data_IF_126806750375
#
_entry.id   IF_126806750375
#
_cell.length_a   1.000
_cell.length_b   1.000
_cell.length_c   1.000
_cell.angle_alpha   90.00
_cell.angle_beta   90.00
_cell.angle_gamma   90.00
#
_symmetry.space_group_name_H-M   'P 1'
#
loop_
_entity.id
_entity.type
_entity.pdbx_description
1 polymer ?
#
# COMPACT_ATOMS: atom_id res chain seq x y z
N UNK A 1 18.48 5.17 -10.19
CA UNK A 1 17.77 5.27 -11.01
C UNK A 1 16.32 6.52 -10.72
N UNK A 2 15.55 7.24 -11.29
CA UNK A 2 14.97 8.18 -10.67
C UNK A 2 13.32 7.73 -11.01
N UNK A 3 12.82 8.96 -10.07
CA UNK A 3 11.48 8.73 -10.20
C UNK A 3 10.48 9.24 -11.67
N UNK A 4 11.56 9.32 -12.41
CA UNK A 4 10.98 10.32 -13.54
C UNK A 4 11.04 11.88 -13.09
N UNK A 5 9.88 12.11 -13.10
CA UNK A 5 9.24 13.45 -13.10
C UNK A 5 8.17 13.46 -12.07
N UNK A 6 7.88 12.53 -11.35
CA UNK A 6 6.35 12.49 -10.52
C UNK A 6 7.03 13.26 -9.38
N UNK A 7 5.80 13.96 -8.58
CA UNK A 7 5.74 14.56 -7.70
C UNK A 7 6.57 14.28 -6.02
N UNK A 8 8.02 14.23 -5.72
CA UNK A 8 8.75 13.60 -5.03
C UNK A 8 8.13 13.34 -3.38
N UNK A 9 8.08 12.24 -2.97
CA UNK A 9 7.50 11.97 -1.69
C UNK A 9 8.31 12.82 -0.72
N UNK A 10 7.27 13.37 0.36
CA UNK A 10 7.77 14.40 0.94
C UNK A 10 7.98 16.28 0.63
N UNK A 11 7.75 16.62 -0.68
CA UNK A 11 8.11 17.78 -1.22
C UNK A 11 6.46 18.51 -0.52
N UNK A 12 5.41 17.77 0.03
CA UNK A 12 4.19 18.37 0.28
C UNK A 12 4.17 17.47 1.96
N UNK A 13 4.68 18.74 2.87
CA UNK A 13 4.14 18.84 4.29
C UNK A 13 2.63 18.67 4.81
N UNK A 14 2.23 17.68 4.43
CA UNK A 14 1.32 16.63 5.15
C UNK A 14 0.92 15.98 6.08
N UNK A 15 -0.01 15.43 6.70
CA UNK A 15 0.14 13.95 7.37
C UNK A 15 0.42 12.85 6.13
N UNK A 16 0.76 11.58 6.55
CA UNK A 16 1.35 10.96 5.17
C UNK A 16 0.31 9.92 4.91
N UNK A 17 0.55 9.26 3.87
CA UNK A 17 -0.21 8.30 3.44
C UNK A 17 -0.51 6.71 3.47
N UNK A 18 -0.96 6.06 4.05
CA UNK A 18 -0.73 4.56 3.91
C UNK A 18 -1.37 3.79 2.65
N UNK A 19 -0.71 3.23 1.77
CA UNK A 19 -1.20 2.34 0.95
C UNK A 19 -1.28 0.96 0.91
N UNK A 20 -2.08 0.55 1.10
CA UNK A 20 -2.60 -0.65 1.41
C UNK A 20 -3.18 -1.62 0.22
N UNK A 21 -2.61 -2.83 -0.23
CA UNK A 21 -2.60 -4.02 -0.67
C UNK A 21 -3.75 -4.94 0.09
N UNK A 22 -4.61 -5.70 -0.86
CA UNK A 22 -5.13 -6.50 -0.29
C UNK A 22 -4.71 -8.20 -0.52
N UNK A 23 -4.53 -8.60 -1.48
CA UNK A 23 -4.18 -10.20 -2.18
C UNK A 23 -2.60 -9.96 -1.52
N UNK A 24 -2.27 -11.35 -0.83
CA UNK A 24 -0.61 -11.40 -0.60
C UNK A 24 -0.36 -10.24 0.94
N UNK A 25 -1.63 -9.56 1.24
CA UNK A 25 -1.26 -8.57 2.62
C UNK A 25 -2.43 -8.76 3.53
N UNK A 26 -3.10 -8.44 2.86
CA UNK A 26 -4.70 -8.70 4.34
C UNK A 26 -5.58 -9.96 3.97
N UNK A 27 -5.17 -10.47 2.31
CA UNK A 27 -5.83 -11.76 1.86
C UNK A 27 -4.40 -12.54 1.61
N UNK A 28 -4.12 -13.29 2.29
CA UNK A 28 -2.92 -14.37 2.61
C UNK A 28 -3.69 -15.63 1.54
N UNK A 29 -1.87 -15.99 0.35
CA UNK A 29 -2.06 -17.03 -0.37
C UNK A 29 -3.00 -17.96 0.49
N UNK A 30 -2.59 -18.64 1.57
CA UNK A 30 -2.68 -19.43 1.99
C UNK A 30 -3.59 -19.49 3.63
N UNK A 31 -4.55 -20.30 4.29
CA UNK A 31 -4.86 -20.46 4.94
C UNK A 31 -3.91 -20.28 6.33
N UNK A 32 -4.24 -19.32 7.51
CA UNK A 32 -3.67 -19.43 8.53
C UNK A 32 -4.36 -19.21 9.34
N UNK A 33 -4.20 -19.56 10.92
CA UNK A 33 -4.54 -19.06 12.07
C UNK A 33 -4.75 -17.66 12.40
N UNK A 34 -6.42 -17.18 13.30
CA UNK A 34 -7.14 -15.97 12.97
C UNK A 34 -7.76 -15.39 11.86
N UNK A 35 -7.15 -16.15 10.75
CA UNK A 35 -7.96 -16.01 9.36
C UNK A 35 -9.72 -16.45 8.85
N UNK A 36 -10.47 -15.87 8.60
CA UNK A 36 -11.52 -16.17 7.88
C UNK A 36 -12.27 -16.29 6.68
N UNK A 37 -12.54 -16.95 5.72
CA UNK A 37 -12.52 -17.51 4.50
C UNK A 37 -14.02 -16.96 4.63
N UNK A 38 -14.07 -16.28 3.25
CA UNK A 38 -15.24 -15.32 2.72
C UNK A 38 -15.10 -15.44 0.95
N UNK A 39 -16.73 -15.23 0.48
CA UNK A 39 -16.67 -15.83 -1.02
C UNK A 39 -17.03 -14.11 -1.47
N UNK A 40 -16.32 -13.78 -2.26
CA UNK A 40 -16.48 -12.77 -3.39
C UNK A 40 -16.92 -13.31 -4.67
N UNK A 41 -18.00 -13.27 -5.10
CA UNK A 41 -18.42 -13.95 -6.95
C UNK A 41 -17.61 -15.56 -6.56
N UNK A 42 -16.50 -15.66 -7.95
CA UNK A 42 -15.81 -16.90 -7.34
C UNK A 42 -14.53 -16.79 -6.44
N UNK A 43 -14.48 -15.68 -5.84
CA UNK A 43 -13.02 -15.89 -5.29
C UNK A 43 -13.00 -16.13 -3.83
N UNK A 44 -12.44 -17.07 -3.18
CA UNK A 44 -12.39 -17.19 -1.89
C UNK A 44 -10.95 -15.99 -1.43
N UNK A 45 -11.32 -15.29 -0.38
CA UNK A 45 -10.39 -14.00 0.33
C UNK A 45 -10.42 -14.53 2.16
N UNK A 46 -9.29 -14.48 2.47
CA UNK A 46 -9.15 -14.67 4.00
C UNK A 46 -8.51 -13.43 4.51
N UNK A 47 -9.76 -12.92 5.60
CA UNK A 47 -9.72 -11.68 6.35
C UNK A 47 -9.52 -12.02 7.93
N UNK A 48 -8.35 -11.32 8.17
CA UNK A 48 -8.29 -11.64 9.88
C UNK A 48 -8.37 -10.27 10.16
N UNK A 49 -10.01 -9.81 11.49
CA UNK A 49 -10.76 -9.02 12.21
C UNK A 49 -9.64 -8.36 12.69
N UNK A 50 -8.44 -8.71 13.07
CA UNK A 50 -7.91 -8.31 14.03
C UNK A 50 -6.96 -7.16 13.56
N UNK A 51 -6.83 -7.01 11.74
CA UNK A 51 -6.47 -6.45 11.06
C UNK A 51 -7.27 -5.28 10.84
N UNK A 52 -8.57 -4.94 11.16
CA UNK A 52 -9.38 -3.74 11.21
C UNK A 52 -8.89 -3.26 12.18
N UNK A 53 -8.97 -3.46 13.57
CA UNK A 53 -8.12 -2.86 15.00
C UNK A 53 -6.94 -2.02 14.77
N UNK A 54 -5.68 -3.01 13.80
CA UNK A 54 -5.16 -2.74 14.03
C UNK A 54 -5.12 -1.11 12.29
N UNK A 55 -5.44 -1.30 12.04
CA UNK A 55 -5.42 -0.49 10.63
C UNK A 55 -6.64 0.91 10.94
N UNK A 56 -7.32 0.79 11.59
CA UNK A 56 -7.97 2.07 12.66
C UNK A 56 -7.19 3.11 13.63
N UNK A 57 -6.06 1.82 14.08
CA UNK A 57 -4.94 2.43 15.32
C UNK A 57 -4.49 3.29 14.15
N UNK A 58 -3.38 2.69 13.16
CA UNK A 58 -2.69 2.95 12.38
C UNK A 58 -3.61 4.61 11.61
N UNK A 59 -4.78 4.65 11.80
CA UNK A 59 -5.65 5.78 10.69
C UNK A 59 -5.46 7.04 11.73
N UNK A 60 -4.80 7.14 13.18
CA UNK A 60 -4.57 8.03 13.72
C UNK A 60 -3.34 8.76 13.46
N UNK A 61 -2.33 8.20 12.45
CA UNK A 61 -1.47 8.88 12.23
C UNK A 61 -1.50 9.27 10.51
N UNK A 62 -1.86 7.92 9.34
CA UNK A 62 -2.02 8.05 8.27
C UNK A 62 -3.62 8.18 8.00
N UNK A 63 -3.29 8.98 6.79
CA UNK A 63 -4.88 8.93 5.77
C UNK A 63 -4.93 7.28 4.87
N UNK A 64 -5.83 6.29 5.08
CA UNK A 64 -5.70 5.21 4.58
C UNK A 64 -5.98 5.36 2.95
N UNK A 65 -5.37 4.53 2.13
CA UNK A 65 -5.70 4.37 1.06
C UNK A 65 -5.66 2.75 0.43
N UNK A 66 -6.65 2.65 -0.68
CA UNK A 66 -6.60 1.48 -1.66
C UNK A 66 -5.38 1.32 -2.46
N UNK A 67 -4.33 0.59 -2.45
CA UNK A 67 -3.48 0.52 -3.31
C UNK A 67 -3.46 -1.19 -3.95
N UNK A 68 -4.65 -1.60 -4.39
CA UNK A 68 -4.49 -2.75 -4.56
C UNK A 68 -5.31 -2.63 -6.21
N UNK A 69 -5.90 -4.34 -6.66
CA UNK A 69 -6.20 -4.54 -8.11
C UNK A 69 -8.09 -4.48 -8.08
N UNK A 70 -8.32 -4.86 -6.48
CA UNK A 70 -9.72 -4.78 -6.31
C UNK A 70 -10.45 -3.14 -6.46
N UNK A 71 -9.29 -2.23 -6.39
CA UNK A 71 -9.77 -0.62 -6.68
C UNK A 71 -10.79 -0.21 -5.54
N UNK A 72 -12.23 0.54 -6.35
CA UNK A 72 -13.30 0.74 -5.63
C UNK A 72 -14.21 -0.81 -5.02
N UNK A 73 -13.48 -1.75 -5.07
CA UNK A 73 -14.21 -2.89 -5.11
C UNK A 73 -13.74 -3.44 -4.00
N UNK A 74 -12.88 -2.71 -3.39
CA UNK A 74 -12.10 -3.44 -1.90
C UNK A 74 -13.02 -2.67 -0.49
N UNK A 75 -13.73 -1.35 -0.56
CA UNK A 75 -14.77 -0.67 -0.33
C UNK A 75 -16.16 -1.96 0.25
N UNK A 76 -16.08 -2.74 -1.01
CA UNK A 76 -17.53 -3.43 -1.19
C UNK A 76 -17.10 -4.68 -0.34
N UNK A 77 -16.39 -5.04 -0.65
CA UNK A 77 -15.96 -6.54 -0.41
C UNK A 77 -14.59 -6.63 1.16
N UNK A 78 -13.55 -5.91 0.86
CA UNK A 78 -12.72 -6.00 2.16
C UNK A 78 -13.40 -5.09 3.27
N UNK A 79 -13.62 -3.59 2.97
CA UNK A 79 -13.54 -2.97 4.15
C UNK A 79 -14.54 -3.50 5.34
N UNK A 80 -15.50 -3.88 4.82
CA UNK A 80 -16.66 -4.12 5.63
C UNK A 80 -16.34 -4.99 6.78
N UNK A 81 -15.51 -5.90 6.34
CA UNK A 81 -14.78 -7.14 7.06
C UNK A 81 -14.03 -7.05 8.03
N UNK A 82 -13.34 -5.20 7.82
CA UNK A 82 -12.45 -5.14 8.65
C UNK A 82 -13.04 -4.08 9.10
N UNK A 83 -14.34 -3.66 9.21
CA UNK A 83 -14.68 -2.36 9.99
C UNK A 83 -14.64 -1.13 9.85
N UNK A 84 -14.31 -0.91 8.51
CA UNK A 84 -13.56 0.07 7.84
C UNK A 84 -14.62 1.09 7.26
N UNK A 85 -14.19 2.49 7.55
CA UNK A 85 -14.87 3.89 6.25
C UNK A 85 -14.79 3.08 4.88
N UNK A 86 -15.26 3.81 4.26
CA UNK A 86 -14.91 4.00 2.84
C UNK A 86 -13.82 4.14 2.42
N UNK A 87 -12.42 4.35 2.18
CA UNK A 87 -11.53 4.66 1.49
C UNK A 87 -11.43 5.01 0.21
N UNK A 88 -10.48 6.10 -0.20
CA UNK A 88 -9.99 6.51 -1.70
C UNK A 88 -9.31 5.50 -1.73
N UNK A 89 -9.28 5.27 -3.29
CA UNK A 89 -8.43 4.02 -4.05
C UNK A 89 -7.57 4.72 -5.27
N UNK A 90 -6.41 4.06 -5.17
CA UNK A 90 -5.51 4.74 -6.12
C UNK A 90 -6.38 3.83 -7.89
N UNK A 91 -6.42 4.69 -9.01
CA UNK A 91 -7.04 3.87 -9.77
C UNK A 91 -5.45 3.43 -10.51
N UNK A 92 -5.57 1.70 -10.93
CA UNK A 92 -4.58 0.90 -11.30
C UNK A 92 -4.37 0.71 -12.59
N UNK A 93 -5.97 0.00 -12.35
CA UNK A 93 -6.47 -0.72 -13.91
C UNK A 93 -6.67 0.41 -14.89
N UNK A 94 -6.96 1.44 -14.76
CA UNK A 94 -6.99 2.72 -15.93
C UNK A 94 -6.06 3.41 -15.59
N UNK A 95 -4.93 3.02 -15.08
CA UNK A 95 -3.51 4.11 -15.22
C UNK A 95 -2.80 4.14 -16.53
N UNK A 96 -3.33 5.29 -17.56
CA UNK A 96 -2.54 5.31 -18.76
C UNK A 96 -1.26 6.00 -18.35
N UNK A 97 -0.05 5.14 -19.04
CA UNK A 97 1.15 5.61 -18.22
C UNK A 97 1.84 7.53 -18.98
N UNK A 98 2.55 8.06 -18.16
CA UNK A 98 2.36 9.46 -18.58
C UNK A 98 3.74 9.85 -18.41
N UNK A 99 4.07 10.67 -19.29
CA UNK A 99 5.39 11.09 -19.51
C UNK A 99 5.98 11.88 -18.28
N UNK A 100 6.86 10.94 -17.45
CA UNK A 100 7.64 11.38 -16.87
C UNK A 100 7.45 10.48 -16.03
N UNK A 101 7.06 9.17 -15.68
CA UNK A 101 6.81 8.10 -15.15
C UNK A 101 8.25 7.44 -14.89
N UNK A 102 8.16 6.89 -13.56
CA UNK A 102 9.92 6.00 -13.28
C UNK A 102 9.91 5.15 -14.78
N UNK A 103 11.29 5.04 -15.03
CA UNK A 103 11.37 3.63 -15.62
C UNK A 103 11.77 3.02 -15.42
N UNK A 104 10.74 1.68 -15.91
CA UNK A 104 10.62 0.34 -15.77
C UNK A 104 11.11 -0.63 -16.64
N UNK A 105 11.63 -1.46 -16.49
CA UNK A 105 12.22 -2.08 -17.35
C UNK A 105 10.99 -3.32 -17.46
N UNK A 106 10.75 -3.47 -19.32
CA UNK A 106 9.58 -4.15 -19.81
C UNK A 106 9.44 -5.27 -19.02
N UNK A 107 10.36 -6.55 -18.71
CA UNK A 107 10.03 -7.65 -18.50
C UNK A 107 9.58 -7.48 -16.20
N UNK A 108 9.82 -5.80 -16.17
CA UNK A 108 9.14 -6.06 -14.85
C UNK A 108 7.63 -4.67 -14.86
N UNK A 109 6.94 -4.87 -16.33
CA UNK A 109 5.81 -3.78 -16.20
C UNK A 109 4.89 -4.48 -15.11
N UNK A 110 4.75 -6.00 -15.25
CA UNK A 110 3.04 -6.26 -14.18
C UNK A 110 3.65 -6.30 -12.88
N UNK A 111 4.84 -6.48 -12.43
CA UNK A 111 4.81 -6.25 -11.14
C UNK A 111 5.18 -4.50 -10.53
N UNK A 112 5.51 -3.80 -11.14
CA UNK A 112 6.12 -2.38 -11.47
C UNK A 112 4.73 -1.39 -11.30
N UNK A 113 3.29 -1.82 -12.27
CA UNK A 113 2.16 -1.56 -12.43
C UNK A 113 1.59 -0.59 -11.79
N UNK A 114 1.82 -0.89 -10.09
CA UNK A 114 0.83 0.30 -9.04
C UNK A 114 1.84 1.02 -8.43
N UNK A 115 3.17 1.27 -9.52
CA UNK A 115 4.32 2.05 -8.89
C UNK A 115 3.68 3.29 -9.40
N UNK A 116 3.97 3.74 -10.22
CA UNK A 116 4.05 4.77 -11.23
C UNK A 116 2.34 5.38 -10.75
N UNK A 117 1.22 4.88 -10.55
CA UNK A 117 -0.25 5.28 -10.14
C UNK A 117 0.20 5.72 -8.84
N UNK A 118 0.71 4.86 -7.95
CA UNK A 118 0.48 5.91 -6.23
C UNK A 118 1.51 6.74 -6.08
N UNK A 119 2.66 6.68 -6.80
CA UNK A 119 3.66 7.86 -7.12
C UNK A 119 2.58 9.02 -7.37
N UNK A 120 1.91 9.06 -8.78
CA UNK A 120 1.03 10.23 -8.92
C UNK A 120 -0.15 10.87 -8.04
N UNK A 121 -0.81 9.61 -7.20
CA UNK A 121 -2.03 9.94 -6.41
C UNK A 121 -1.35 10.42 -4.80
N UNK A 122 0.01 10.28 -4.58
CA UNK A 122 0.59 11.07 -3.55
C UNK A 122 0.70 12.33 -3.95
N UNK A 123 1.44 12.60 -4.78
CA UNK A 123 1.49 13.92 -5.26
C UNK A 123 2.19 14.90 -4.37
N UNK A 124 3.51 13.86 -3.99
CA UNK A 124 4.63 14.46 -3.46
C UNK A 124 3.89 14.65 -1.62
N UNK A 125 2.81 13.86 -1.17
CA UNK A 125 3.02 13.95 0.44
C UNK A 125 3.79 12.79 0.79
N UNK A 126 4.24 12.56 1.83
CA UNK A 126 4.77 11.02 2.44
C UNK A 126 3.99 10.17 2.34
N UNK A 127 4.76 8.95 2.18
CA UNK A 127 3.79 7.80 2.11
C UNK A 127 4.50 6.68 3.08
N UNK A 128 3.65 5.90 3.44
CA UNK A 128 4.28 4.27 3.10
C UNK A 128 3.06 3.38 2.37
N UNK A 129 3.81 2.08 1.71
CA UNK A 129 3.22 1.48 1.50
C UNK A 129 3.66 -0.23 1.27
N UNK A 130 2.15 -1.08 1.53
CA UNK A 130 2.16 -2.19 2.42
C UNK A 130 1.80 -3.04 0.90
N UNK A 131 2.85 -4.14 0.47
CA UNK A 131 2.44 -4.57 -0.79
C UNK A 131 3.53 -5.98 -1.00
N UNK A 132 2.70 -7.24 -1.38
CA UNK A 132 3.87 -8.02 -1.58
C UNK A 132 4.60 -8.17 -2.20
N UNK A 133 4.49 -7.30 -3.86
CA UNK A 133 5.00 -7.26 -4.96
C UNK A 133 5.62 -5.68 -5.10
N UNK A 134 6.62 -5.94 -4.48
CA UNK A 134 7.72 -5.18 -4.05
C UNK A 134 9.44 -5.08 -5.06
N UNK A 135 9.31 -5.40 -6.26
CA UNK A 135 10.49 -5.88 -6.52
C UNK A 135 12.18 -4.76 -6.43
N UNK A 136 13.44 -5.15 -6.39
CA UNK A 136 14.25 -4.45 -6.09
C UNK A 136 14.23 -2.98 -6.58
N UNK A 137 13.91 -3.34 -8.13
CA UNK A 137 13.77 -1.79 -8.72
C UNK A 137 13.03 -0.45 -8.33
N UNK A 138 11.67 -0.75 -7.53
CA UNK A 138 11.47 -0.38 -6.76
C UNK A 138 11.90 0.58 -5.61
N UNK A 139 12.63 -0.57 -4.80
CA UNK A 139 13.40 -0.11 -3.55
C UNK A 139 14.55 0.96 -3.95
N UNK A 140 15.19 0.39 -5.42
CA UNK A 140 16.29 1.56 -5.96
C UNK A 140 15.77 2.87 -5.65
N UNK A 141 14.96 2.84 -6.92
CA UNK A 141 14.46 4.43 -6.63
C UNK A 141 13.61 4.74 -5.49
N UNK A 142 13.00 4.21 -4.52
CA UNK A 142 12.81 4.70 -3.55
C UNK A 142 13.70 4.88 -2.73
N UNK A 143 15.15 4.56 -2.43
CA UNK A 143 16.18 4.58 -1.54
C UNK A 143 16.27 6.70 -1.12
N UNK A 144 16.68 7.00 -2.75
CA UNK A 144 16.53 8.55 -1.84
C UNK A 144 15.99 9.37 -1.58
N UNK A 145 14.44 8.84 -1.36
CA UNK A 145 13.63 9.29 -0.69
C UNK A 145 13.02 8.77 0.47
N UNK A 146 14.16 7.60 1.30
CA UNK A 146 13.70 6.33 2.47
C UNK A 146 13.23 7.78 3.86
N UNK A 147 13.47 8.76 3.53
CA UNK A 147 13.33 9.97 4.37
C UNK A 147 11.61 10.14 5.09
N UNK A 148 10.94 9.92 3.75
CA UNK A 148 9.10 10.17 3.35
C UNK A 148 8.33 9.25 2.49
N UNK A 149 9.12 8.23 2.34
CA UNK A 149 8.63 7.14 1.91
C UNK A 149 8.81 5.44 2.66
N UNK A 150 8.07 5.08 2.95
CA UNK A 150 8.67 3.56 3.47
C UNK A 150 8.00 2.63 2.77
N UNK A 151 8.84 1.94 2.64
CA UNK A 151 8.34 0.60 1.69
C UNK A 151 8.41 -0.38 2.75
N UNK A 152 6.98 -1.54 3.00
CA UNK A 152 6.80 -2.56 3.82
C UNK A 152 6.44 -3.87 2.79
N UNK A 153 7.71 -4.27 2.85
CA UNK A 153 7.30 -5.95 1.64
C UNK A 153 6.77 -6.69 2.76
N UNK A 154 6.00 -6.99 2.34
CA UNK A 154 5.01 -8.36 3.08
C UNK A 154 5.38 -9.97 2.67
N UNK A 155 5.12 -10.66 2.96
CA UNK A 155 5.29 -12.43 2.72
C UNK A 155 4.08 -12.70 2.12
N UNK A 156 3.12 -13.45 1.37
CA UNK A 156 2.28 -13.27 0.67
C UNK A 156 1.46 -14.41 1.67
N UNK A 157 2.59 -15.42 2.35
CA UNK A 157 2.39 -17.07 3.33
C UNK A 157 2.04 -16.47 4.37
N UNK A 158 2.43 -15.28 5.01
CA UNK A 158 2.55 -14.53 6.35
C UNK A 158 1.38 -13.72 6.16
N UNK A 159 0.97 -12.84 5.40
CA UNK A 159 0.55 -11.57 5.36
C UNK A 159 0.89 -10.70 5.93
N UNK A 160 -0.46 -9.77 6.55
CA UNK A 160 0.07 -8.47 7.36
C UNK A 160 0.39 -9.05 8.53
N UNK A 161 0.93 -8.39 9.41
CA UNK A 161 1.72 -9.22 10.52
C UNK A 161 1.92 -7.89 11.67
N UNK A 162 1.77 -8.52 13.07
CA UNK A 162 1.87 -7.00 14.12
C UNK A 162 3.46 -6.17 13.67
N UNK A 163 4.65 -7.21 13.42
CA UNK A 163 5.58 -6.35 13.34
C UNK A 163 5.66 -5.41 12.49
N UNK A 164 4.68 -5.53 11.28
CA UNK A 164 4.22 -4.53 10.03
C UNK A 164 4.38 -3.49 10.34
N UNK A 165 3.04 -3.22 11.45
CA UNK A 165 2.20 -2.44 11.82
C UNK A 165 3.16 -1.14 13.14
N UNK A 166 4.17 -2.25 14.05
CA UNK A 166 4.97 -1.98 14.64
C UNK A 166 5.77 -0.72 13.42
N UNK A 167 6.51 -1.18 12.48
CA UNK A 167 7.05 -0.31 11.98
C UNK A 167 6.51 0.62 10.99
N UNK A 168 5.62 0.51 10.74
CA UNK A 168 4.44 1.70 10.45
C UNK A 168 4.40 2.83 11.61
N UNK A 169 4.19 2.40 12.88
CA UNK A 169 4.19 3.13 14.26
C UNK A 169 5.38 4.21 13.78
N UNK A 170 6.53 3.17 13.94
CA UNK A 170 7.93 3.73 14.51
C UNK A 170 8.03 4.76 13.06
N UNK A 171 7.26 4.57 12.28
CA UNK A 171 8.10 5.61 10.87
C UNK A 171 7.03 6.86 10.92
N UNK A 172 5.62 6.79 11.39
CA UNK A 172 4.93 7.95 11.66
C UNK A 172 5.46 9.00 12.75
N UNK A 173 6.21 8.60 13.95
CA UNK A 173 6.45 8.94 15.07
C UNK A 173 7.97 9.95 14.71
N UNK A 174 8.70 9.35 13.38
CA UNK A 174 9.76 9.92 13.25
C UNK A 174 9.64 10.53 11.81
N UNK A 175 8.46 11.00 11.58
CA UNK A 175 8.41 11.73 10.09
C UNK A 175 7.39 13.50 10.96
N UNK A 176 6.77 12.62 12.15
CA UNK A 176 6.29 14.00 12.60
C UNK A 176 7.65 15.00 14.01
N UNK A 177 8.48 13.72 14.23
CA UNK A 177 9.69 14.92 14.83
C UNK A 177 10.84 15.57 13.76
N UNK A 178 10.59 15.57 12.40
CA UNK A 178 11.29 15.85 11.53
C UNK A 178 10.16 17.14 10.20
N UNK A 179 9.02 17.40 10.66
CA UNK A 179 8.02 18.51 9.95
C UNK A 179 8.26 19.72 10.56
#
# INVERSE_FOLDING_TARGET
>A
MRLGNTPRPGTRKTRPLLYLDVDGVLNPEAPLAGFTEHTVGRLTIRINPDHGTWLRDLSVHYDLVWATTWEEHANQHIGPLLDLPPLPHVAISNYVAQAGDPRTPLLQLPRMRKWAPILRHAEGRPFAWVDDVIPLTIRRQALPHRRALRLISVRPEDGLTRRHVDMLHRWAVRLKRRA
#
